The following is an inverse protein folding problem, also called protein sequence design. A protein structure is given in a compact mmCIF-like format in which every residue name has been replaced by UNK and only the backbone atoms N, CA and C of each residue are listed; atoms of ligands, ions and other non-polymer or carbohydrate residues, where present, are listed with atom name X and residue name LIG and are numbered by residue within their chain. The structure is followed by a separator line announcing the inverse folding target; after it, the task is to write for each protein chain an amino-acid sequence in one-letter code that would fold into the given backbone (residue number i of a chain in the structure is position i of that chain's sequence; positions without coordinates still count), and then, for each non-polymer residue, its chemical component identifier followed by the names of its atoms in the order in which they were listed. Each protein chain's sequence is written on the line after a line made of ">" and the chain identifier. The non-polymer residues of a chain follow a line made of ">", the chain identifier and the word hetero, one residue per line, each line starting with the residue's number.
data_IF_997636567976
#
_entry.id   IF_997636567976
#
_cell.length_a   1.000
_cell.length_b   1.000
_cell.length_c   1.000
_cell.angle_alpha   90.00
_cell.angle_beta   90.00
_cell.angle_gamma   90.00
#
_symmetry.space_group_name_H-M   'P 1'
#
loop_
_entity.id
_entity.type
_entity.pdbx_description
1 polymer ?
#
# COMPACT_ATOMS: atom_id res chain seq x y z
N UNK A 1 -21.89 34.05 -63.22
CA UNK A 1 -21.11 34.28 -62.10
C UNK A 1 -21.46 33.02 -60.92
N UNK A 2 -20.90 32.44 -60.34
CA UNK A 2 -20.78 31.57 -59.32
C UNK A 2 -19.67 31.47 -58.28
N UNK A 3 -19.38 32.03 -57.11
CA UNK A 3 -18.48 31.90 -56.32
C UNK A 3 -17.73 30.62 -56.01
N UNK A 4 -16.29 30.15 -55.86
CA UNK A 4 -15.66 29.14 -55.14
C UNK A 4 -15.67 29.81 -54.01
N UNK A 5 -15.95 28.78 -53.10
CA UNK A 5 -15.69 29.39 -51.57
C UNK A 5 -14.70 27.84 -50.93
N UNK A 6 -13.52 28.18 -50.64
CA UNK A 6 -12.35 27.55 -50.28
C UNK A 6 -12.51 27.51 -48.56
N UNK A 7 -12.77 26.49 -48.04
CA UNK A 7 -12.55 26.37 -46.75
C UNK A 7 -12.33 25.30 -46.47
N UNK A 8 -10.86 24.77 -45.54
CA UNK A 8 -10.56 25.07 -44.53
C UNK A 8 -9.86 23.86 -43.56
N UNK A 9 -9.11 22.93 -43.97
CA UNK A 9 -9.16 21.80 -42.79
C UNK A 9 -8.03 22.36 -41.47
N UNK A 10 -9.05 22.70 -40.66
CA UNK A 10 -8.52 22.62 -38.85
C UNK A 10 -8.11 21.41 -38.66
N UNK A 11 -6.64 21.32 -38.61
CA UNK A 11 -6.16 20.05 -37.50
C UNK A 11 -6.82 19.44 -36.43
N UNK A 12 -7.35 19.11 -36.04
CA UNK A 12 -7.60 18.45 -34.54
C UNK A 12 -6.59 17.57 -33.96
N UNK A 13 -5.78 18.25 -33.00
CA UNK A 13 -4.74 17.79 -32.47
C UNK A 13 -5.57 17.05 -31.48
N UNK A 14 -5.69 15.77 -31.44
CA UNK A 14 -6.39 14.70 -30.17
C UNK A 14 -4.82 14.97 -29.51
N UNK A 15 -4.48 15.34 -28.30
CA UNK A 15 -3.61 15.43 -27.13
C UNK A 15 -4.42 14.25 -26.49
N UNK A 16 -3.88 12.88 -26.67
CA UNK A 16 -4.31 11.65 -25.72
C UNK A 16 -3.38 11.99 -24.40
N UNK A 17 -4.22 12.36 -23.82
CA UNK A 17 -3.80 12.23 -22.01
C UNK A 17 -3.91 11.47 -21.49
N UNK A 18 -2.72 10.78 -21.48
CA UNK A 18 -2.69 9.43 -20.64
C UNK A 18 -3.43 9.35 -19.00
N UNK A 19 -4.41 9.30 -18.72
CA UNK A 19 -5.05 9.20 -17.62
C UNK A 19 -4.64 8.16 -16.72
N UNK A 20 -3.72 8.79 -16.08
CA UNK A 20 -3.06 8.28 -14.95
C UNK A 20 -4.39 8.17 -13.93
N UNK A 21 -4.48 6.77 -12.94
CA UNK A 21 -5.44 6.78 -12.48
C UNK A 21 -5.30 7.59 -11.33
N UNK A 22 -6.62 8.35 -11.15
CA UNK A 22 -6.59 9.04 -9.77
C UNK A 22 -6.70 8.73 -9.21
N UNK A 23 -5.85 9.99 -7.60
CA UNK A 23 -5.45 9.71 -6.81
C UNK A 23 -6.67 9.45 -5.69
N UNK A 24 -6.67 8.19 -4.80
CA UNK A 24 -7.79 8.17 -3.62
C UNK A 24 -8.02 9.29 -2.91
N UNK A 25 -9.09 9.24 -2.84
CA UNK A 25 -10.09 10.64 -1.64
C UNK A 25 -9.34 10.57 -0.94
N UNK A 26 -8.79 11.43 0.01
CA UNK A 26 -8.01 11.86 1.40
C UNK A 26 -8.79 10.91 2.58
N UNK A 27 -10.17 10.96 2.54
CA UNK A 27 -10.50 9.81 3.71
C UNK A 27 -10.51 8.67 3.61
N UNK A 28 -11.25 7.91 2.18
CA UNK A 28 -10.70 6.13 1.33
C UNK A 28 -9.45 6.06 1.67
N UNK A 29 -8.38 6.88 1.25
CA UNK A 29 -7.27 6.86 1.36
C UNK A 29 -6.57 6.23 2.71
N UNK A 30 -7.07 7.21 3.38
CA UNK A 30 -6.61 7.28 5.10
C UNK A 30 -7.47 5.89 5.66
N UNK A 31 -8.14 5.83 5.77
CA UNK A 31 -8.97 4.37 5.91
C UNK A 31 -8.31 3.09 5.42
N UNK A 32 -8.52 2.99 4.13
CA UNK A 32 -7.21 1.92 3.65
C UNK A 32 -6.07 1.80 4.57
N UNK A 33 -5.38 2.83 4.44
CA UNK A 33 -4.35 2.98 5.66
C UNK A 33 -4.31 1.99 6.71
N UNK A 34 -5.10 2.88 7.28
CA UNK A 34 -5.57 2.28 8.79
C UNK A 34 -5.54 0.63 8.88
N UNK A 35 -6.79 0.14 7.73
CA UNK A 35 -6.70 -1.53 7.44
C UNK A 35 -5.58 -2.06 6.70
N UNK A 36 -4.74 -1.08 6.16
CA UNK A 36 -3.37 -1.60 5.82
C UNK A 36 -2.43 -2.23 6.89
N UNK A 37 -2.18 -1.23 8.08
CA UNK A 37 -1.46 -1.35 9.69
C UNK A 37 -2.40 -2.62 9.99
N UNK A 38 -3.50 -2.35 10.39
CA UNK A 38 -4.28 -3.64 10.85
C UNK A 38 -3.23 -4.59 10.26
N UNK A 39 -3.42 -4.84 9.07
CA UNK A 39 -3.05 -5.83 8.28
C UNK A 39 -1.75 -6.63 8.13
N UNK A 40 -0.92 -5.44 8.37
CA UNK A 40 0.55 -6.12 8.80
C UNK A 40 1.07 -6.49 9.94
N UNK A 41 0.45 -5.82 11.13
CA UNK A 41 0.63 -6.16 12.38
C UNK A 41 0.04 -7.25 12.32
N UNK A 42 -0.98 -7.74 11.66
CA UNK A 42 -1.82 -9.24 12.05
C UNK A 42 -0.38 -10.57 11.58
N UNK A 43 -0.73 -9.76 10.23
CA UNK A 43 0.58 -11.20 9.51
C UNK A 43 2.25 -11.29 9.58
N UNK A 44 2.59 -9.68 10.40
CA UNK A 44 3.74 -9.77 11.39
C UNK A 44 3.81 -11.01 12.30
N UNK A 45 2.43 -10.82 13.14
CA UNK A 45 2.63 -11.93 14.10
C UNK A 45 2.65 -12.93 13.90
N UNK A 46 1.57 -13.29 12.57
CA UNK A 46 1.61 -15.27 12.24
C UNK A 46 2.90 -15.44 11.91
N UNK A 47 3.91 -14.57 11.03
CA UNK A 47 5.06 -14.83 10.90
C UNK A 47 6.20 -14.82 11.49
N UNK A 48 6.24 -14.16 12.63
CA UNK A 48 6.89 -14.00 13.89
C UNK A 48 6.64 -15.34 14.71
N UNK A 49 5.60 -16.11 14.71
CA UNK A 49 5.30 -17.04 15.61
C UNK A 49 5.37 -18.01 14.37
N UNK A 50 5.35 -18.72 13.42
CA UNK A 50 4.85 -19.66 12.46
C UNK A 50 6.07 -19.72 11.38
N UNK A 51 6.38 -18.77 10.75
CA UNK A 51 7.76 -18.80 10.08
C UNK A 51 8.84 -20.46 10.30
N UNK A 52 9.48 -20.92 9.10
CA UNK A 52 10.79 -21.97 9.60
C UNK A 52 11.69 -20.94 9.82
N UNK A 53 11.94 -19.93 8.99
CA UNK A 53 13.09 -19.18 8.80
C UNK A 53 13.19 -18.48 10.20
N UNK A 54 14.39 -18.32 10.81
CA UNK A 54 14.67 -17.01 11.36
C UNK A 54 14.44 -15.61 11.59
N UNK A 55 15.06 -15.31 10.29
CA UNK A 55 15.12 -14.11 9.54
C UNK A 55 13.62 -13.41 9.12
N UNK A 56 12.57 -14.58 8.65
CA UNK A 56 11.57 -14.29 8.48
C UNK A 56 10.67 -14.08 9.83
N UNK A 57 10.77 -14.53 10.49
CA UNK A 57 10.13 -14.38 12.02
C UNK A 57 10.79 -13.26 12.14
N UNK A 58 11.79 -12.91 12.40
CA UNK A 58 12.19 -10.90 12.86
C UNK A 58 11.70 -9.88 11.98
N UNK A 59 11.62 -10.25 10.10
CA UNK A 59 11.08 -9.56 9.68
C UNK A 59 9.43 -9.43 9.99
N UNK A 60 8.79 -10.61 10.31
CA UNK A 60 7.24 -10.49 10.98
C UNK A 60 7.33 -9.00 12.00
N UNK A 61 8.05 -9.26 13.14
CA UNK A 61 8.33 -8.67 14.06
C UNK A 61 8.70 -7.58 13.66
N UNK A 62 9.44 -6.76 13.05
CA UNK A 62 9.61 -5.66 12.11
C UNK A 62 8.10 -4.82 11.79
N UNK A 63 7.54 -5.90 10.87
CA UNK A 63 6.42 -5.28 10.45
C UNK A 63 5.34 -5.27 11.32
N UNK A 64 4.99 -5.61 12.25
CA UNK A 64 4.38 -5.68 13.45
C UNK A 64 5.03 -4.28 14.20
N UNK A 65 5.80 -4.26 14.59
CA UNK A 65 6.16 -3.22 15.36
C UNK A 65 6.01 -1.46 14.85
N UNK A 66 6.97 -1.65 13.25
CA UNK A 66 6.57 -0.44 12.96
C UNK A 66 5.16 -0.29 12.49
N UNK A 67 4.25 -1.13 12.02
CA UNK A 67 2.69 -0.88 11.71
C UNK A 67 2.14 -0.32 12.68
N UNK A 68 2.52 -1.00 14.24
CA UNK A 68 1.66 -0.46 15.40
C UNK A 68 2.19 0.99 15.13
N UNK A 69 3.12 1.43 14.73
CA UNK A 69 3.70 2.92 15.27
C UNK A 69 3.19 3.39 13.87
N UNK A 70 3.15 3.61 12.70
CA UNK A 70 2.90 4.07 11.46
C UNK A 70 1.37 4.50 11.94
N UNK A 71 0.22 2.85 12.05
CA UNK A 71 -1.51 3.21 13.03
C UNK A 71 -1.72 4.09 13.76
N UNK A 72 -0.55 4.64 15.28
CA UNK A 72 -1.29 5.32 15.34
C UNK A 72 -0.85 6.93 15.43
N UNK A 73 0.08 6.98 14.33
CA UNK A 73 0.14 8.01 13.33
C UNK A 73 -1.01 8.77 12.64
N UNK A 74 -1.43 7.51 12.36
CA UNK A 74 -2.49 7.19 11.00
C UNK A 74 -4.03 7.41 11.86
N UNK A 75 -4.04 7.74 13.28
CA UNK A 75 -5.05 7.59 13.72
C UNK A 75 -5.04 9.35 14.58
N UNK A 76 -4.07 9.61 14.75
CA UNK A 76 -4.02 10.92 14.97
C UNK A 76 -4.50 11.71 13.95
N UNK A 77 -4.19 11.65 12.51
CA UNK A 77 -4.55 12.28 11.65
C UNK A 77 -5.72 11.79 11.24
N UNK A 78 -6.62 10.98 11.41
CA UNK A 78 -7.54 10.53 11.00
C UNK A 78 -8.53 11.58 11.80
N UNK A 79 -8.57 11.12 13.03
CA UNK A 79 -9.42 12.18 14.17
C UNK A 79 -9.53 13.58 13.46
N UNK A 80 -8.05 14.24 13.00
CA UNK A 80 -8.55 15.78 12.59
C UNK A 80 -9.09 15.83 11.35
N UNK A 81 -9.37 14.82 10.55
CA UNK A 81 -10.31 14.58 9.02
C UNK A 81 -11.14 14.59 9.27
N UNK A 82 -11.97 13.83 10.50
CA UNK A 82 -13.08 13.18 10.80
C UNK A 82 -13.47 11.82 9.94
N UNK A 83 -12.01 10.88 9.88
CA UNK A 83 -12.49 9.52 9.88
C UNK A 83 -12.15 8.34 11.37
N UNK A 84 -13.27 7.57 11.11
CA UNK A 84 -13.28 7.05 11.90
C UNK A 84 -12.22 5.99 11.80
N UNK A 85 -12.03 5.73 13.70
CA UNK A 85 -10.91 4.64 13.86
C UNK A 85 -11.58 3.07 13.24
N UNK A 86 -10.80 2.25 12.97
CA UNK A 86 -11.52 0.44 12.53
C UNK A 86 -10.24 0.04 13.33
N UNK A 87 -10.66 -1.44 13.55
CA UNK A 87 -9.75 -2.32 13.72
C UNK A 87 -9.94 -3.69 13.01
N UNK A 88 -10.42 -3.44 11.89
CA UNK A 88 -10.73 -4.25 10.47
C UNK A 88 -9.30 -4.13 9.51
N UNK A 89 -8.70 -5.65 8.71
CA UNK A 89 -7.76 -5.79 8.00
C UNK A 89 -8.83 -5.38 6.76
N UNK A 90 -7.15 -5.21 5.89
CA UNK A 90 -7.77 -5.19 4.24
C UNK A 90 -8.59 -6.63 3.65
N UNK A 91 -9.74 -6.92 3.03
CA UNK A 91 -10.65 -7.56 2.25
C UNK A 91 -9.61 -8.86 2.01
N UNK A 92 -8.15 -8.60 1.08
CA UNK A 92 -6.85 -9.33 0.54
C UNK A 92 -6.08 -9.89 1.75
N UNK A 93 -6.04 -8.92 2.64
CA UNK A 93 -4.80 -9.29 3.86
C UNK A 93 -5.62 -10.55 5.01
N UNK A 94 -6.61 -10.73 4.88
CA UNK A 94 -7.78 -11.43 5.82
C UNK A 94 -7.64 -12.61 4.73
N UNK A 95 -7.84 -12.81 3.67
CA UNK A 95 -8.06 -13.95 2.28
C UNK A 95 -6.36 -14.34 2.73
N UNK A 96 -5.49 -13.79 3.16
CA UNK A 96 -3.75 -13.82 2.95
C UNK A 96 -3.70 -14.99 4.13
N UNK A 97 -4.64 -14.06 5.49
CA UNK A 97 -4.12 -15.23 6.65
C UNK A 97 -4.54 -16.40 6.74
N UNK A 98 -5.61 -16.39 5.94
CA UNK A 98 -6.29 -18.07 6.21
C UNK A 98 -5.45 -18.62 4.95
N UNK A 99 -4.73 -18.29 4.24
CA UNK A 99 -4.05 -19.05 3.26
C UNK A 99 -2.40 -19.29 4.03
N UNK A 100 -1.97 -18.56 4.86
CA UNK A 100 -0.93 -18.84 5.55
C UNK A 100 -1.16 -19.74 6.96
N UNK A 101 -2.28 -19.81 7.58
CA UNK A 101 -2.96 -20.53 8.28
C UNK A 101 -2.89 -21.69 8.25
N UNK A 102 -2.54 -22.40 6.57
CA UNK A 102 -2.69 -23.81 6.21
C UNK A 102 -1.10 -24.15 5.82
N UNK A 103 0.00 -23.53 6.17
CA UNK A 103 1.00 -23.15 5.27
C UNK A 103 1.95 -23.40 6.90
N UNK A 104 2.92 -24.81 6.23
CA UNK A 104 4.15 -24.51 7.16
C UNK A 104 5.34 -24.63 6.63
N UNK A 105 6.56 -24.68 7.55
CA UNK A 105 7.70 -24.53 7.00
C UNK A 105 8.27 -23.49 5.49
N UNK A 106 9.05 -23.64 4.70
CA UNK A 106 9.23 -23.00 3.59
C UNK A 106 8.13 -22.49 2.64
N UNK A 107 7.11 -23.36 2.45
CA UNK A 107 5.89 -23.20 1.69
C UNK A 107 5.25 -21.67 2.56
N UNK A 108 5.30 -21.62 4.07
CA UNK A 108 4.77 -20.47 4.47
C UNK A 108 5.84 -19.10 4.18
N UNK A 109 6.35 -19.19 4.55
CA UNK A 109 7.76 -18.49 4.24
C UNK A 109 7.72 -18.15 3.25
N UNK A 110 7.74 -18.98 2.14
CA UNK A 110 7.53 -18.09 0.62
C UNK A 110 6.63 -17.12 0.39
N UNK A 111 5.34 -18.01 0.85
CA UNK A 111 3.84 -16.99 0.71
C UNK A 111 4.10 -15.85 1.47
N UNK A 112 4.29 -16.13 2.41
CA UNK A 112 4.38 -14.59 3.12
C UNK A 112 5.40 -13.32 2.64
N UNK A 113 6.25 -13.99 2.27
CA UNK A 113 7.82 -12.89 1.56
C UNK A 113 6.37 -12.43 0.19
N UNK A 114 6.19 -13.35 -0.52
CA UNK A 114 5.48 -13.11 -2.05
C UNK A 114 4.53 -12.22 -1.50
N UNK A 115 3.52 -12.73 -0.51
CA UNK A 115 2.46 -11.44 0.01
C UNK A 115 2.92 -10.31 -0.37
N UNK A 116 4.16 -9.84 0.76
CA UNK A 116 4.80 -8.62 1.52
C UNK A 116 5.13 -7.96 0.19
N UNK A 117 5.97 -8.45 -0.82
CA UNK A 117 6.94 -8.28 -1.71
C UNK A 117 5.41 -7.43 -2.64
N UNK A 118 4.41 -7.94 -3.04
CA UNK A 118 3.22 -7.43 -3.69
C UNK A 118 2.34 -6.06 -3.05
N UNK A 119 2.28 -6.79 -1.80
CA UNK A 119 1.35 -5.47 -1.10
C UNK A 119 2.24 -4.68 -1.07
N UNK A 120 3.54 -4.60 -0.30
CA UNK A 120 4.13 -3.31 0.02
C UNK A 120 4.77 -2.54 -1.85
N UNK A 121 4.50 -3.32 -2.68
CA UNK A 121 4.67 -2.43 -4.01
C UNK A 121 2.93 -1.62 -4.49
N UNK A 122 2.05 -2.08 -4.10
CA UNK A 122 1.00 -1.35 -3.84
C UNK A 122 0.80 -0.35 -3.09
N UNK A 123 1.22 -0.33 -1.89
CA UNK A 123 1.29 0.30 -1.12
C UNK A 123 1.95 1.59 -1.40
N UNK A 124 3.26 1.35 -1.87
CA UNK A 124 4.32 2.26 -2.25
C UNK A 124 3.70 3.12 -3.36
N UNK A 125 3.05 2.68 -4.14
CA UNK A 125 2.54 3.42 -5.13
C UNK A 125 1.23 4.00 -4.97
N UNK A 126 0.49 3.56 -3.69
CA UNK A 126 -0.90 4.53 -3.56
C UNK A 126 -0.26 5.70 -2.41
N UNK A 127 0.87 5.44 -1.77
CA UNK A 127 1.79 6.40 -0.50
C UNK A 127 2.29 7.54 -1.37
N UNK A 128 2.56 7.11 -2.34
CA UNK A 128 3.22 8.33 -3.56
C UNK A 128 2.47 8.90 -4.01
N UNK A 129 1.24 8.43 -4.22
CA UNK A 129 -0.21 9.08 -5.41
C UNK A 129 -0.54 9.99 -4.46
N UNK A 130 -0.81 9.66 -2.66
CA UNK A 130 -1.39 10.26 -1.22
C UNK A 130 -0.63 11.30 -1.16
N UNK A 131 1.30 11.35 -1.18
CA UNK A 131 2.29 11.76 -0.62
C UNK A 131 2.14 13.33 -1.42
N UNK A 132 1.41 13.57 -2.74
CA UNK A 132 1.35 14.43 -3.76
C UNK A 132 0.45 15.23 -3.46
N UNK A 133 -0.25 14.91 -2.49
CA UNK A 133 -1.33 16.07 -2.16
C UNK A 133 -0.82 16.81 -0.39
N UNK A 134 -1.11 17.86 -0.36
CA UNK A 134 -1.04 19.01 0.47
C UNK A 134 -1.85 18.53 1.95
N UNK A 135 -1.23 19.18 3.07
CA UNK A 135 -1.79 19.38 4.18
C UNK A 135 -2.15 17.67 4.85
N UNK A 136 -2.26 17.31 6.27
CA UNK A 136 -2.38 16.25 6.95
C UNK A 136 -2.51 14.59 6.88
N UNK A 137 -3.24 14.20 5.35
CA UNK A 137 -2.80 13.33 4.93
C UNK A 137 -1.83 12.82 3.78
N UNK A 138 -1.56 13.83 3.15
CA UNK A 138 -0.19 14.08 2.31
C UNK A 138 1.20 13.97 3.12
N UNK A 139 1.18 14.70 4.14
CA UNK A 139 2.43 14.68 5.05
C UNK A 139 2.54 13.50 5.54
N UNK A 140 1.46 12.79 6.08
CA UNK A 140 1.10 11.36 6.92
C UNK A 140 2.06 10.14 5.43
N UNK A 141 1.64 10.35 4.42
CA UNK A 141 1.50 9.75 3.57
C UNK A 141 3.13 9.80 3.19
N UNK A 142 3.84 11.14 2.87
CA UNK A 142 5.36 11.37 2.57
C UNK A 142 6.39 10.85 3.47
N UNK A 143 5.50 10.60 5.10
CA UNK A 143 6.59 10.11 6.09
C UNK A 143 6.56 8.78 6.24
N UNK A 144 5.36 8.42 5.79
CA UNK A 144 5.66 6.36 5.99
C UNK A 144 6.40 5.94 4.62
N UNK A 145 6.31 6.60 3.75
CA UNK A 145 7.28 6.13 2.39
C UNK A 145 8.76 5.23 2.98
N UNK A 146 9.33 6.40 3.21
CA UNK A 146 10.31 5.13 3.78
C UNK A 146 10.40 4.17 4.11
N UNK A 147 9.59 3.93 5.30
CA UNK A 147 9.64 2.66 6.13
C UNK A 147 9.11 0.90 5.08
N UNK A 148 7.84 1.82 3.90
CA UNK A 148 7.00 1.12 3.18
C UNK A 148 8.30 0.52 2.32
N UNK A 149 9.01 0.98 1.67
CA UNK A 149 10.26 1.22 1.06
C UNK A 149 11.80 0.22 1.62
N UNK A 150 12.11 0.40 2.94
CA UNK A 150 12.96 -0.19 3.62
C UNK A 150 12.23 -1.35 3.55
N UNK A 151 11.31 -1.96 4.49
CA UNK A 151 10.36 -3.19 4.72
C UNK A 151 10.23 -4.20 3.01
N UNK A 152 9.91 -3.33 1.75
CA UNK A 152 9.64 -4.00 0.64
C UNK A 152 11.64 -4.29 -0.02
N UNK A 153 12.86 -3.39 0.37
CA UNK A 153 13.72 -4.01 0.35
C UNK A 153 14.01 -5.49 0.84
N UNK A 154 13.68 -5.68 2.15
CA UNK A 154 13.93 -6.53 3.54
C UNK A 154 13.14 -7.90 2.78
N UNK A 155 11.83 -8.03 2.14
CA UNK A 155 11.47 -9.14 1.99
C UNK A 155 12.27 -9.39 0.31
N UNK A 156 12.02 -8.42 -0.54
CA UNK A 156 13.50 -8.92 -1.60
C UNK A 156 14.29 -9.55 -1.33
N UNK A 157 14.75 -8.92 -0.21
CA UNK A 157 16.53 -9.98 0.36
C UNK A 157 16.18 -11.47 0.90
N UNK A 158 15.14 -11.60 1.47
CA UNK A 158 14.78 -12.47 1.77
C UNK A 158 13.66 -13.39 0.58
N UNK A 159 13.54 -12.99 -0.09
CA UNK A 159 12.93 -13.96 -1.07
C UNK A 159 14.34 -14.12 -2.13
N UNK A 160 15.55 -13.88 -1.90
CA UNK A 160 16.58 -13.97 -2.84
C UNK A 160 17.72 -15.05 -2.08
N UNK A 161 17.43 -15.61 -0.46
CA UNK A 161 18.22 -16.34 0.10
C UNK A 161 17.10 -17.01 0.89
#
# INVERSE_FOLDING_TARGET
>A
MRPIFTLGVAALCLAATSAAAQPKPPREFLKDALQGDNSEMRLGDLAAQRAASPAVRDFGRTLHDDHARAREEALRVAQRVGVPDTQAMAPEARQEARRLDRLRGRAFDREFIRYMIHDHRKDIADFRKASRRGGPVGDLASRTLPDLQRHLQMAQQLDRG
#
